data_IF_092983782023
#
_entry.id   IF_092983782023
#
_cell.length_a   1.000
_cell.length_b   1.000
_cell.length_c   1.000
_cell.angle_alpha   90.00
_cell.angle_beta   90.00
_cell.angle_gamma   90.00
#
_symmetry.space_group_name_H-M   'P 1'
#
loop_
_entity.id
_entity.type
_entity.pdbx_description
1 polymer ?
#
# COMPACT_ATOMS: atom_id res chain seq x y z
N UNK A 1 32.12 -3.19 -24.15
CA UNK A 1 31.01 -4.03 -23.91
C UNK A 1 30.10 -3.98 -22.57
N UNK A 2 29.73 -3.45 -21.96
CA UNK A 2 28.76 -2.80 -20.79
C UNK A 2 28.08 -2.25 -21.34
N UNK A 3 27.57 -1.78 -22.59
CA UNK A 3 26.64 -0.44 -22.69
C UNK A 3 25.34 -1.13 -23.83
N UNK A 4 25.31 -2.40 -24.52
CA UNK A 4 24.82 -2.73 -25.13
C UNK A 4 23.64 -3.83 -24.24
N UNK A 5 23.89 -3.83 -23.07
CA UNK A 5 23.21 -4.73 -22.38
C UNK A 5 21.87 -3.67 -21.87
N UNK A 6 22.05 -2.69 -21.84
CA UNK A 6 20.89 -1.41 -21.83
C UNK A 6 19.94 -1.61 -22.89
N UNK A 7 20.53 -1.75 -23.69
CA UNK A 7 19.75 -1.36 -24.56
C UNK A 7 18.08 -3.08 -25.26
N UNK A 8 18.85 -4.13 -24.62
CA UNK A 8 18.04 -5.18 -24.22
C UNK A 8 16.71 -4.72 -23.20
N UNK A 9 16.89 -3.95 -22.46
CA UNK A 9 15.96 -4.06 -21.33
C UNK A 9 14.92 -2.51 -21.83
N UNK A 10 15.55 -1.30 -22.91
CA UNK A 10 14.56 -0.85 -23.38
C UNK A 10 13.27 -1.21 -23.99
N UNK A 11 13.44 -2.32 -24.62
CA UNK A 11 12.63 -3.37 -25.56
C UNK A 11 11.44 -4.21 -24.40
N UNK A 12 11.65 -4.36 -23.22
CA UNK A 12 11.11 -4.99 -22.46
C UNK A 12 9.64 -4.24 -21.93
N UNK A 13 9.22 -3.02 -21.71
CA UNK A 13 8.86 -2.09 -21.34
C UNK A 13 7.20 -1.62 -21.68
N UNK A 14 7.42 -2.35 -22.73
CA UNK A 14 5.82 -1.75 -23.52
C UNK A 14 4.48 -3.23 -23.45
N UNK A 15 4.73 -3.99 -22.27
CA UNK A 15 3.26 -4.61 -21.96
C UNK A 15 2.88 -3.81 -20.77
N UNK A 16 1.76 -3.29 -20.90
CA UNK A 16 0.88 -2.87 -19.87
C UNK A 16 -0.14 -3.78 -19.68
N UNK A 17 0.44 -4.52 -18.70
CA UNK A 17 -0.42 -5.63 -17.63
C UNK A 17 -1.52 -4.17 -17.10
N UNK A 18 -2.57 -4.49 -18.23
CA UNK A 18 -3.93 -3.93 -17.53
C UNK A 18 -4.17 -4.28 -16.47
N UNK A 19 -4.05 -3.77 -14.64
CA UNK A 19 -4.44 -4.04 -13.68
C UNK A 19 -5.62 -2.95 -13.75
N UNK A 20 -6.65 -4.27 -14.00
CA UNK A 20 -8.12 -3.57 -13.93
C UNK A 20 -8.69 -3.25 -12.69
N UNK A 21 -9.14 -1.87 -12.05
CA UNK A 21 -9.23 -1.70 -10.93
C UNK A 21 -10.73 -2.01 -10.52
N UNK A 22 -10.52 -3.06 -9.70
CA UNK A 22 -12.30 -3.17 -9.41
C UNK A 22 -12.76 -2.41 -8.40
N UNK A 23 -13.82 -1.47 -9.29
CA UNK A 23 -14.34 -0.92 -8.10
C UNK A 23 -15.32 -1.56 -7.10
N UNK A 24 -15.51 -1.57 -6.46
CA UNK A 24 -16.02 -1.78 -5.20
C UNK A 24 -16.58 -0.49 -4.21
N UNK A 25 -17.97 -0.26 -5.07
CA UNK A 25 -18.54 1.05 -4.47
C UNK A 25 -19.20 0.51 -3.30
N UNK A 26 -19.11 0.33 -2.22
CA UNK A 26 -19.78 0.12 -1.07
C UNK A 26 -19.91 1.32 0.02
N UNK A 27 -19.94 2.34 -0.43
CA UNK A 27 -20.56 3.81 0.83
C UNK A 27 -21.84 3.27 1.44
N UNK A 28 -21.26 2.03 2.19
CA UNK A 28 -22.62 2.46 3.37
C UNK A 28 -21.76 3.31 4.53
N UNK A 29 -21.84 4.29 4.71
CA UNK A 29 -21.59 5.09 6.30
C UNK A 29 -22.32 5.73 6.24
N UNK A 30 -23.04 5.09 7.58
CA UNK A 30 -24.44 6.17 8.33
C UNK A 30 -23.98 6.71 8.91
N UNK A 31 -24.14 7.96 7.98
CA UNK A 31 -23.86 9.45 9.12
C UNK A 31 -24.57 9.71 10.64
N UNK A 32 -24.27 9.48 11.22
CA UNK A 32 -25.01 10.00 12.37
C UNK A 32 -23.80 11.08 12.98
N UNK A 33 -24.61 12.15 12.87
CA UNK A 33 -24.23 13.73 13.22
C UNK A 33 -23.32 13.66 14.45
N UNK A 34 -22.25 14.64 15.07
CA UNK A 34 -22.47 16.02 14.81
C UNK A 34 -21.45 16.47 14.85
N UNK A 35 -20.50 17.69 14.36
CA UNK A 35 -19.39 18.64 14.76
C UNK A 35 -19.02 19.68 13.76
N UNK A 36 -19.55 20.84 13.64
CA UNK A 36 -19.03 21.67 12.92
C UNK A 36 -17.54 22.08 12.60
N UNK A 37 -17.13 21.70 11.62
CA UNK A 37 -15.93 22.15 10.99
C UNK A 37 -15.51 22.01 9.24
N UNK A 38 -15.85 23.21 8.86
CA UNK A 38 -15.47 23.73 7.73
C UNK A 38 -14.23 23.93 7.35
N UNK A 39 -13.65 22.74 7.50
CA UNK A 39 -12.05 22.66 6.75
C UNK A 39 -12.23 20.84 5.88
N UNK A 40 -12.59 21.41 4.66
CA UNK A 40 -12.25 20.60 3.89
C UNK A 40 -10.97 19.06 4.05
N UNK A 41 -11.77 18.59 4.83
CA UNK A 41 -10.41 17.06 4.67
C UNK A 41 -10.97 16.24 3.77
N UNK A 42 -9.78 16.02 2.81
CA UNK A 42 -9.75 15.52 1.25
C UNK A 42 -10.62 13.68 1.95
N UNK A 43 -10.72 13.12 1.15
CA UNK A 43 -11.42 11.68 1.23
C UNK A 43 -10.32 10.67 2.36
N UNK A 44 -10.90 10.00 3.45
CA UNK A 44 -10.24 9.41 4.16
C UNK A 44 -9.61 8.03 3.60
N UNK A 45 -8.45 7.78 3.28
CA UNK A 45 -8.18 6.66 2.44
C UNK A 45 -8.21 5.74 3.47
N UNK A 46 -8.75 4.18 3.22
CA UNK A 46 -9.39 3.74 3.86
C UNK A 46 -8.63 1.95 2.41
N UNK A 47 -7.30 1.47 2.74
CA UNK A 47 -6.93 0.16 2.33
C UNK A 47 -7.98 -0.45 2.09
N UNK A 48 -7.98 -1.44 0.86
CA UNK A 48 -8.80 -2.31 0.75
C UNK A 48 -8.12 -3.84 0.84
N UNK A 49 -9.26 -4.58 0.59
CA UNK A 49 -8.10 -6.83 1.35
C UNK A 49 -6.99 -6.57 0.62
N UNK A 50 -7.20 -6.55 -0.91
CA UNK A 50 -5.82 -6.83 -1.57
C UNK A 50 -5.05 -5.56 -0.88
N UNK A 51 -5.20 -4.98 -1.08
CA UNK A 51 -3.95 -3.34 -0.82
C UNK A 51 -3.06 -4.15 0.71
N UNK A 52 -4.50 -4.36 1.99
CA UNK A 52 -3.72 -5.52 2.75
C UNK A 52 -2.80 -6.48 3.16
N UNK A 53 -3.30 -7.23 2.00
CA UNK A 53 -2.38 -8.84 1.57
C UNK A 53 -1.20 -8.56 0.96
N UNK A 54 -1.05 -7.43 -0.25
CA UNK A 54 0.01 -6.99 -0.47
C UNK A 54 1.06 -6.18 0.53
N UNK A 55 0.67 -5.27 1.12
CA UNK A 55 1.24 -4.88 2.14
C UNK A 55 1.91 -5.80 3.24
N UNK A 56 1.15 -6.63 3.75
CA UNK A 56 1.24 -7.99 4.92
C UNK A 56 2.35 -8.78 3.96
N UNK A 57 2.13 -9.16 2.92
CA UNK A 57 3.16 -9.69 2.02
C UNK A 57 4.43 -9.24 2.09
N UNK A 58 4.56 -7.42 1.46
CA UNK A 58 6.12 -6.94 2.01
C UNK A 58 6.41 -6.89 2.67
N UNK A 59 5.82 -6.82 4.43
CA UNK A 59 6.51 -6.61 5.45
C UNK A 59 6.51 -8.39 5.70
N UNK A 60 6.00 -9.23 5.39
CA UNK A 60 6.80 -10.36 5.56
C UNK A 60 8.12 -10.83 5.08
N UNK A 61 8.23 -10.68 3.67
CA UNK A 61 9.47 -10.49 2.90
C UNK A 61 10.48 -9.81 3.64
N UNK A 62 9.87 -8.35 3.93
CA UNK A 62 11.50 -7.43 4.91
C UNK A 62 11.70 -7.77 6.14
N UNK A 63 10.75 -9.14 6.65
CA UNK A 63 11.16 -9.41 8.08
C UNK A 63 10.53 -8.57 9.25
N UNK A 64 9.33 -7.66 9.00
CA UNK A 64 8.59 -6.93 9.84
C UNK A 64 7.49 -7.26 10.24
N UNK A 65 6.44 -8.18 9.45
CA UNK A 65 5.75 -9.20 10.10
C UNK A 65 5.90 -10.43 9.95
N UNK A 66 5.36 -11.01 10.99
CA UNK A 66 5.23 -12.73 11.01
C UNK A 66 3.86 -13.62 11.32
N UNK A 67 2.99 -12.22 11.05
CA UNK A 67 1.73 -13.07 10.96
C UNK A 67 0.98 -14.02 9.37
N UNK A 68 -0.08 -14.21 9.51
CA UNK A 68 -0.99 -14.80 8.30
C UNK A 68 -1.17 -13.53 7.55
N UNK A 69 -1.31 -13.69 6.13
CA UNK A 69 -1.52 -12.59 4.95
C UNK A 69 -3.44 -12.88 5.42
N UNK A 70 -4.08 -12.12 6.40
CA UNK A 70 -5.48 -12.18 6.04
C UNK A 70 -6.01 -11.39 5.53
N UNK A 71 -5.34 -9.83 5.05
CA UNK A 71 -5.80 -8.84 4.48
C UNK A 71 -6.86 -7.96 5.63
N UNK A 72 -6.54 -8.72 6.97
CA UNK A 72 -6.85 -7.42 7.72
C UNK A 72 -6.12 -6.80 8.48
N UNK A 73 -6.38 -5.58 8.82
CA UNK A 73 -5.42 -4.52 9.00
C UNK A 73 -5.73 -4.96 10.55
N UNK A 74 -4.99 -6.30 10.98
CA UNK A 74 -4.78 -6.13 12.65
C UNK A 74 -4.11 -5.20 13.56
N UNK A 75 -3.57 -5.51 14.47
CA UNK A 75 -2.52 -4.42 15.55
C UNK A 75 -1.34 -5.07 15.58
N UNK A 76 -1.04 -6.75 14.84
CA UNK A 76 -0.05 -7.30 14.50
C UNK A 76 0.79 -6.50 13.19
N UNK A 77 0.09 -6.36 12.21
CA UNK A 77 0.39 -5.33 10.79
C UNK A 77 0.57 -4.26 10.25
N UNK A 78 -0.55 -3.31 12.06
CA UNK A 78 -0.49 -2.05 12.05
C UNK A 78 1.05 -1.60 12.94
N UNK A 79 1.33 -2.48 13.58
CA UNK A 79 2.92 -2.24 14.24
C UNK A 79 3.95 -2.72 13.41
N UNK A 80 3.67 -3.74 12.37
CA UNK A 80 5.07 -3.77 11.27
C UNK A 80 4.54 -2.52 10.17
N UNK A 81 3.76 -2.13 10.06
CA UNK A 81 3.73 -1.09 9.07
C UNK A 81 4.13 0.20 9.66
N UNK A 82 4.17 0.23 10.98
CA UNK A 82 4.54 1.43 11.74
C UNK A 82 6.62 1.27 11.81
N UNK A 83 6.90 0.67 12.38
CA UNK A 83 8.32 0.15 11.97
C UNK A 83 8.95 -0.15 10.57
N UNK A 84 8.35 -0.34 9.97
CA UNK A 84 8.51 -0.36 8.40
C UNK A 84 8.52 1.27 7.57
N UNK A 85 7.54 1.82 8.15
CA UNK A 85 7.65 3.48 7.89
C UNK A 85 9.21 4.33 8.43
N UNK A 86 8.96 4.15 9.65
CA UNK A 86 10.26 4.22 10.84
C UNK A 86 11.60 4.45 10.34
N UNK A 87 11.92 2.99 9.52
CA UNK A 87 13.05 2.81 9.42
C UNK A 87 12.97 2.83 7.96
N UNK A 88 11.48 3.07 6.70
CA UNK A 88 12.06 3.78 5.72
C UNK A 88 12.47 5.04 5.63
N UNK A 89 11.81 5.73 6.37
CA UNK A 89 12.06 7.42 6.11
C UNK A 89 13.39 7.46 6.79
N UNK A 90 14.02 7.13 7.91
CA UNK A 90 15.14 6.66 8.38
C UNK A 90 16.24 6.21 7.02
N UNK A 91 16.16 5.44 6.07
CA UNK A 91 17.21 5.25 5.11
C UNK A 91 17.03 6.04 3.42
N UNK A 92 16.09 6.95 3.60
CA UNK A 92 15.89 8.35 2.76
C UNK A 92 16.09 9.50 3.31
N UNK A 93 17.64 9.71 4.14
CA UNK A 93 17.94 11.12 4.42
C UNK A 93 19.44 10.49 4.71
N UNK A 94 19.84 9.35 4.15
CA UNK A 94 21.85 9.16 3.86
C UNK A 94 21.51 8.88 2.62
#
# INVERSE_FOLDING_TARGET
MKNILILAFALLLLYPLAIAQNTNNNSNTESRATANSNRRRGPIFRANKDQINQAQTILKQRGFYTGETTGKLDPATRAALKKYQERSIRQQRT
#
